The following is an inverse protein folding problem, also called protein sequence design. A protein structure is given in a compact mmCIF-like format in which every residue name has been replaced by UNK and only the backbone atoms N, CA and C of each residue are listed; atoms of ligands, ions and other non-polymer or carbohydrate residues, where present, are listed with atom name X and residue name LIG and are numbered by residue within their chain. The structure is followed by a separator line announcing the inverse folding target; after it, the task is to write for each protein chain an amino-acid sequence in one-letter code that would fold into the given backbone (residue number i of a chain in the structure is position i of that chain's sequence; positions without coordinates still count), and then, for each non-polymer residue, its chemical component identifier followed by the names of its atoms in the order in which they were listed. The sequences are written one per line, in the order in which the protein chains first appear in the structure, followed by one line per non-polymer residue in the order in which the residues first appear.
data_IF_916659638443
#
_entry.id   IF_916659638443
#
_cell.length_a   1.000
_cell.length_b   1.000
_cell.length_c   1.000
_cell.angle_alpha   90.00
_cell.angle_beta   90.00
_cell.angle_gamma   90.00
#
_symmetry.space_group_name_H-M   'P 1'
#
loop_
_entity.id
_entity.type
_entity.pdbx_description
1 polymer ?
#
# COMPACT_ATOMS: atom_id res chain seq x y z
N UNK A 1 -10.71 18.20 -22.95
CA UNK A 1 -9.28 16.87 -23.28
C UNK A 1 -9.71 16.13 -23.86
N UNK A 2 -9.04 15.79 -24.86
CA UNK A 2 -8.86 15.02 -26.17
C UNK A 2 -7.45 13.79 -25.31
N UNK A 3 -7.82 12.57 -24.97
CA UNK A 3 -6.24 11.73 -24.89
C UNK A 3 -5.71 11.07 -25.95
N UNK A 4 -4.71 11.14 -26.59
CA UNK A 4 -3.92 10.36 -27.86
C UNK A 4 -2.81 9.18 -27.28
N UNK A 5 -2.64 8.29 -28.00
CA UNK A 5 -1.43 7.24 -27.38
C UNK A 5 -0.15 7.38 -28.68
N UNK A 6 1.62 7.50 -28.38
CA UNK A 6 1.74 6.90 -29.56
C UNK A 6 2.16 5.40 -29.52
N UNK A 7 2.95 4.70 -30.73
CA UNK A 7 3.09 3.49 -30.85
C UNK A 7 3.89 2.86 -29.76
N UNK A 8 4.49 3.53 -28.85
CA UNK A 8 5.15 3.23 -28.06
C UNK A 8 4.47 3.24 -26.05
N UNK A 9 3.18 3.44 -26.94
CA UNK A 9 2.05 3.44 -25.29
C UNK A 9 2.14 4.92 -24.52
N UNK A 10 2.90 6.46 -25.15
CA UNK A 10 3.11 7.40 -24.11
C UNK A 10 1.66 7.90 -24.66
N UNK A 11 1.03 8.65 -23.78
CA UNK A 11 -0.13 9.01 -23.40
C UNK A 11 0.36 10.57 -22.97
N UNK A 12 -0.94 11.34 -23.76
CA UNK A 12 -0.65 12.62 -23.91
C UNK A 12 -2.27 13.41 -24.06
N UNK A 13 -2.62 14.16 -22.76
CA UNK A 13 -3.93 15.49 -22.73
C UNK A 13 -3.60 16.03 -23.59
N UNK A 14 -4.62 16.53 -25.06
CA UNK A 14 -4.38 18.07 -25.49
C UNK A 14 -5.62 18.38 -25.61
N UNK A 15 -5.56 19.27 -25.54
CA UNK A 15 -6.92 20.65 -25.52
C UNK A 15 -7.39 21.10 -26.99
N UNK A 16 -8.81 20.97 -27.57
CA UNK A 16 -9.18 20.56 -28.88
C UNK A 16 -8.85 21.96 -29.72
N UNK A 17 -7.64 22.09 -30.16
CA UNK A 17 -7.46 23.39 -30.58
C UNK A 17 -6.50 23.74 -31.95
N UNK A 18 -6.01 24.18 -32.31
CA UNK A 18 -5.82 24.47 -34.29
C UNK A 18 -4.11 23.66 -33.76
N UNK A 19 -3.85 24.16 -33.01
CA UNK A 19 -2.16 23.39 -32.46
C UNK A 19 -2.36 21.79 -32.24
N UNK A 20 -3.21 21.43 -31.72
CA UNK A 20 -3.35 19.68 -31.13
C UNK A 20 -3.45 19.31 -32.47
N UNK A 21 -4.54 19.94 -33.64
CA UNK A 21 -4.45 19.22 -35.07
C UNK A 21 -3.37 19.27 -35.59
N UNK A 22 -2.29 19.89 -35.68
CA UNK A 22 -0.93 19.87 -35.92
C UNK A 22 0.01 18.84 -35.61
N UNK A 23 -0.26 18.98 -34.50
CA UNK A 23 0.24 17.41 -34.03
C UNK A 23 -0.17 16.10 -33.78
N UNK A 24 -1.76 15.86 -33.88
CA UNK A 24 -2.01 14.38 -34.45
C UNK A 24 -2.26 14.17 -35.86
N UNK A 25 -1.34 15.03 -36.70
CA UNK A 25 -0.84 14.53 -38.22
C UNK A 25 0.02 13.69 -37.68
N UNK A 26 0.86 13.46 -36.52
CA UNK A 26 1.76 12.54 -36.60
C UNK A 26 1.39 11.18 -35.89
N UNK A 27 1.60 10.16 -36.11
CA UNK A 27 1.35 9.06 -35.63
C UNK A 27 0.65 8.32 -34.35
N UNK A 28 -0.05 9.21 -34.00
CA UNK A 28 -0.93 9.48 -32.72
C UNK A 28 -2.35 8.38 -32.92
N UNK A 29 -2.87 7.90 -31.96
CA UNK A 29 -4.45 7.22 -31.51
C UNK A 29 -4.98 7.44 -30.79
N UNK A 30 -6.01 8.42 -31.29
CA UNK A 30 -7.03 9.38 -30.28
C UNK A 30 -7.99 7.59 -29.49
N UNK A 31 -7.36 7.89 -27.94
CA UNK A 31 -8.31 6.70 -26.79
C UNK A 31 -8.89 7.47 -25.80
N UNK A 32 -9.45 6.89 -25.05
CA UNK A 32 -10.54 7.28 -23.86
C UNK A 32 -9.64 8.14 -22.79
N UNK A 33 -10.28 8.42 -21.78
CA UNK A 33 -9.77 8.77 -20.69
C UNK A 33 -9.37 7.63 -19.85
N UNK A 34 -10.31 6.48 -19.95
CA UNK A 34 -9.97 5.23 -19.39
C UNK A 34 -8.76 4.58 -19.66
N UNK A 35 -8.70 4.25 -21.32
CA UNK A 35 -7.62 3.81 -22.07
C UNK A 35 -5.90 4.77 -21.19
N UNK A 36 -6.32 6.05 -21.63
CA UNK A 36 -5.11 6.89 -20.66
C UNK A 36 -4.31 6.57 -19.80
N UNK A 37 -5.56 6.46 -18.48
CA UNK A 37 -5.54 5.90 -17.05
C UNK A 37 -4.59 4.69 -16.92
N UNK A 38 -5.38 3.63 -17.40
CA UNK A 38 -4.69 2.35 -17.68
C UNK A 38 -3.21 2.43 -17.94
N UNK A 39 -2.96 3.00 -19.09
CA UNK A 39 -1.35 3.09 -19.69
C UNK A 39 -0.75 3.78 -18.53
N UNK A 40 -0.94 4.90 -17.96
CA UNK A 40 -0.03 5.66 -16.91
C UNK A 40 0.03 5.29 -15.37
N UNK A 41 -1.19 4.74 -15.70
CA UNK A 41 -1.54 3.92 -13.87
C UNK A 41 -2.28 2.64 -14.02
N UNK A 42 -1.27 1.36 -14.41
CA UNK A 42 -2.19 0.35 -14.56
C UNK A 42 -2.83 0.29 -13.42
N UNK A 43 -3.67 -0.87 -13.18
CA UNK A 43 -4.44 -1.27 -12.12
C UNK A 43 -2.79 -2.44 -11.29
N UNK A 44 -2.77 -2.31 -10.16
CA UNK A 44 -2.24 -3.06 -9.65
C UNK A 44 -2.15 -4.81 -10.02
N UNK A 45 -1.61 -5.25 -10.32
CA UNK A 45 -1.42 -6.90 -10.27
C UNK A 45 -1.81 -7.83 -8.78
N UNK A 46 -2.14 -8.93 -8.90
CA UNK A 46 -2.57 -9.54 -7.98
C UNK A 46 -1.34 -9.70 -7.29
N UNK A 47 -0.14 -10.04 -7.87
CA UNK A 47 1.36 -10.18 -7.19
C UNK A 47 1.51 -8.66 -6.53
N UNK A 48 1.75 -7.16 -6.76
CA UNK A 48 1.61 -6.35 -6.70
C UNK A 48 0.81 -5.83 -5.26
N UNK A 49 -0.48 -6.17 -5.14
CA UNK A 49 -1.26 -6.48 -4.09
C UNK A 49 -0.53 -7.34 -3.31
N UNK A 50 -0.57 -8.19 -3.19
CA UNK A 50 0.16 -9.00 -2.49
C UNK A 50 1.66 -8.60 -1.79
N UNK A 51 2.24 -8.16 -2.31
CA UNK A 51 3.55 -7.56 -2.01
C UNK A 51 3.61 -6.23 -0.86
N UNK A 52 2.37 -5.65 -1.91
CA UNK A 52 2.12 -4.38 -0.74
C UNK A 52 1.62 -4.53 0.50
N UNK A 53 0.86 -5.63 0.37
CA UNK A 53 0.18 -6.61 1.82
C UNK A 53 1.24 -6.58 2.44
N UNK A 54 2.08 -7.09 2.30
CA UNK A 54 3.40 -7.85 2.77
C UNK A 54 4.03 -6.77 3.46
N UNK A 55 4.55 -6.00 2.76
CA UNK A 55 4.98 -4.76 3.02
C UNK A 55 4.72 -4.26 4.46
N UNK A 56 2.92 -3.97 3.73
CA UNK A 56 2.38 -3.42 5.21
C UNK A 56 2.35 -4.05 6.99
N UNK A 57 2.06 -5.82 6.60
CA UNK A 57 2.47 -6.41 7.58
C UNK A 57 3.93 -6.29 8.36
N UNK A 58 4.93 -6.19 6.92
CA UNK A 58 6.32 -5.92 8.18
C UNK A 58 6.13 -4.38 8.89
N UNK A 59 5.68 -3.51 8.61
CA UNK A 59 5.64 -2.36 8.76
C UNK A 59 4.74 -1.86 10.22
N UNK A 60 3.97 -3.12 10.40
CA UNK A 60 2.95 -3.19 11.36
C UNK A 60 3.84 -4.02 12.70
N UNK A 61 4.38 -5.07 11.89
CA UNK A 61 5.43 -5.85 12.91
C UNK A 61 6.44 -5.17 13.48
N UNK A 62 7.21 -4.53 13.31
CA UNK A 62 7.97 -3.39 13.19
C UNK A 62 7.33 -2.27 13.97
N UNK A 63 6.92 -1.71 14.03
CA UNK A 63 5.65 -1.00 15.12
C UNK A 63 5.57 -1.37 16.00
N UNK A 64 5.26 -3.28 16.34
CA UNK A 64 5.14 -3.78 17.60
C UNK A 64 6.44 -4.00 18.04
N UNK A 65 7.67 -3.72 17.97
CA UNK A 65 8.86 -4.38 18.12
C UNK A 65 9.46 -2.94 19.24
N UNK A 66 9.02 -1.76 18.10
CA UNK A 66 9.45 -0.68 18.68
C UNK A 66 8.80 -0.41 19.62
N UNK A 67 7.31 -0.28 19.91
CA UNK A 67 6.33 -0.50 21.05
C UNK A 67 6.41 -1.31 22.70
N UNK A 68 7.00 -2.16 22.26
CA UNK A 68 7.20 -3.62 22.93
C UNK A 68 8.68 -3.69 23.38
N UNK A 69 9.40 -2.94 22.73
CA UNK A 69 11.46 -2.88 23.06
C UNK A 69 11.45 -2.48 24.63
N UNK A 70 11.04 -1.76 25.52
CA UNK A 70 10.94 -1.03 26.63
C UNK A 70 10.60 -1.79 27.62
N UNK A 71 9.52 -2.42 27.01
CA UNK A 71 8.51 -3.55 28.14
C UNK A 71 9.32 -4.26 27.82
N UNK A 72 9.78 -5.44 27.04
CA UNK A 72 10.91 -6.20 27.13
C UNK A 72 11.85 -6.12 28.02
N UNK A 73 13.14 -4.88 27.85
CA UNK A 73 13.57 -4.53 28.45
C UNK A 73 13.30 -4.60 30.19
N UNK A 74 11.91 -3.96 30.97
CA UNK A 74 11.56 -3.60 32.09
C UNK A 74 11.49 -4.78 32.70
N UNK A 75 10.65 -6.19 31.85
CA UNK A 75 10.49 -7.50 32.04
C UNK A 75 11.78 -8.21 32.82
N UNK A 76 12.71 -7.94 31.53
CA UNK A 76 13.88 -8.78 31.82
C UNK A 76 14.83 -8.03 33.01
N UNK A 77 14.81 -6.90 33.61
CA UNK A 77 15.48 -6.52 35.01
C UNK A 77 14.61 -6.87 35.82
N UNK A 78 13.30 -6.99 35.84
CA UNK A 78 12.11 -7.90 37.13
C UNK A 78 11.30 -5.90 37.02
N UNK A 79 11.46 -4.74 36.49
CA UNK A 79 11.06 -4.03 36.92
C UNK A 79 9.92 -3.63 36.45
N UNK A 80 8.88 -4.37 35.26
CA UNK A 80 7.77 -4.11 34.73
C UNK A 80 6.61 -3.91 35.91
N UNK A 81 6.05 -2.89 35.22
CA UNK A 81 4.49 -3.34 36.83
C UNK A 81 3.29 -3.81 35.88
N UNK A 82 2.55 -4.22 37.00
CA UNK A 82 1.15 -5.50 36.22
C UNK A 82 0.62 -4.35 35.32
N UNK A 83 0.65 -2.97 35.16
CA UNK A 83 -0.11 -2.90 33.87
C UNK A 83 0.73 -2.40 32.50
N UNK A 84 2.23 -2.40 32.87
CA UNK A 84 2.53 -2.33 31.66
C UNK A 84 3.11 -3.52 31.05
N UNK A 85 2.82 -5.15 31.77
CA UNK A 85 3.00 -6.06 31.54
C UNK A 85 1.27 -6.51 30.98
N UNK A 86 0.39 -5.77 31.06
CA UNK A 86 -1.12 -6.16 30.30
C UNK A 86 -0.39 -5.51 28.73
N UNK A 87 -0.13 -4.54 29.25
CA UNK A 87 0.28 -3.63 27.80
C UNK A 87 0.76 -4.48 26.54
N UNK A 88 2.21 -4.87 27.20
CA UNK A 88 3.38 -6.04 26.72
C UNK A 88 2.26 -7.02 25.65
N UNK A 89 1.43 -8.01 27.01
CA UNK A 89 0.55 -8.96 26.61
C UNK A 89 -0.09 -8.74 25.22
N UNK A 90 -0.80 -7.29 25.40
CA UNK A 90 -1.75 -7.16 24.52
C UNK A 90 -1.24 -6.71 23.02
N UNK A 91 -0.06 -6.31 22.94
CA UNK A 91 1.11 -6.42 21.83
C UNK A 91 1.49 -7.33 21.12
N UNK A 92 1.55 -8.49 22.23
CA UNK A 92 2.10 -9.75 21.55
C UNK A 92 0.96 -10.19 21.01
N UNK A 93 -0.23 -10.47 21.53
CA UNK A 93 -1.22 -10.80 21.08
C UNK A 93 -2.12 -10.68 19.74
N UNK A 94 -1.64 -9.02 19.58
CA UNK A 94 -1.70 -8.46 18.38
C UNK A 94 -0.62 -9.03 17.26
N UNK A 95 0.48 -9.19 17.71
CA UNK A 95 1.68 -10.09 17.53
C UNK A 95 0.99 -11.09 16.24
N UNK A 96 0.83 -11.83 17.12
CA UNK A 96 0.17 -13.79 16.62
C UNK A 96 -0.85 -13.30 15.67
N UNK A 97 -1.96 -11.91 15.55
CA UNK A 97 -2.78 -12.00 15.65
C UNK A 97 -2.10 -11.49 13.74
N UNK A 98 -1.73 -10.45 13.47
CA UNK A 98 -0.64 -10.16 12.76
C UNK A 98 0.00 -10.90 11.77
N UNK A 99 0.74 -12.01 12.40
CA UNK A 99 1.24 -12.98 12.09
C UNK A 99 0.52 -14.27 11.26
N UNK A 100 -0.66 -14.07 11.54
CA UNK A 100 -1.95 -14.91 11.29
C UNK A 100 -2.64 -14.50 9.74
N UNK A 101 -2.39 -13.13 9.83
CA UNK A 101 -2.74 -12.42 8.50
C UNK A 101 -2.33 -13.52 7.09
N UNK A 102 -3.53 -13.35 6.89
CA UNK A 102 -3.51 -13.75 5.28
C UNK A 102 -3.20 -12.94 3.90
N UNK A 103 -1.94 -12.46 3.34
CA UNK A 103 -1.82 -11.81 2.40
C UNK A 103 -2.26 -11.74 1.10
N UNK A 104 -2.32 -13.24 0.83
CA UNK A 104 -2.86 -13.95 -0.52
C UNK A 104 -4.31 -13.21 -0.61
N UNK A 105 -5.27 -12.75 0.18
CA UNK A 105 -6.59 -12.02 -0.09
C UNK A 105 -6.67 -10.71 -0.41
N UNK A 106 -5.35 -10.04 -0.76
CA UNK A 106 -5.21 -8.50 -0.80
C UNK A 106 -6.00 -8.52 -1.92
N UNK A 107 -7.12 -7.55 -2.15
CA UNK A 107 -6.68 -6.14 -1.36
C UNK A 107 -7.63 -6.63 0.15
N UNK A 108 -8.32 -7.07 -0.26
CA UNK A 108 -9.42 -7.61 1.33
C UNK A 108 -8.65 -8.30 2.39
N UNK A 109 -8.02 -7.45 2.81
CA UNK A 109 -7.24 -7.92 3.84
C UNK A 109 -7.90 -7.38 4.97
N UNK A 110 -8.66 -8.07 5.93
CA UNK A 110 -9.18 -7.72 7.46
C UNK A 110 -7.41 -7.50 8.27
N UNK A 111 -7.43 -6.42 8.79
CA UNK A 111 -5.84 -5.95 9.37
C UNK A 111 -6.48 -6.00 11.06
N UNK A 112 -6.04 -7.04 12.04
CA UNK A 112 -6.19 -6.51 13.25
C UNK A 112 -6.25 -5.50 13.97
N UNK A 113 -7.18 -5.24 14.47
CA UNK A 113 -6.91 -3.78 15.79
C UNK A 113 -5.86 -3.67 16.83
N UNK A 114 -4.67 -2.32 16.51
CA UNK A 114 -3.73 -2.21 17.52
C UNK A 114 -4.69 -2.03 18.81
N UNK A 115 -4.08 -2.20 19.71
CA UNK A 115 -3.98 -2.40 20.88
C UNK A 115 -4.23 -0.92 21.69
N UNK A 116 -5.28 -0.70 22.26
CA UNK A 116 -5.13 1.02 22.79
C UNK A 116 -4.17 0.64 24.12
N UNK A 117 -3.31 1.51 24.12
CA UNK A 117 -2.14 2.19 25.08
C UNK A 117 -2.56 2.76 26.57
#
# INVERSE_FOLDING_TARGET
MKYYKTKNNEVYALEDNDSAKEWIKEKVTEITKEEADNITNPRPTKEQLIAKAEYDKQALITEVQAETQLLQTKLALGRISDNEKARLNAWLDYLDELEAVDVFTAPDIIWPVKPVV
#
